data_IF_903305554839
#
_entry.id   IF_903305554839
#
_cell.length_a   1.000
_cell.length_b   1.000
_cell.length_c   1.000
_cell.angle_alpha   90.00
_cell.angle_beta   90.00
_cell.angle_gamma   90.00
#
_symmetry.space_group_name_H-M   'P 1'
#
loop_
_entity.id
_entity.type
_entity.pdbx_description
1 polymer ?
#
# COMPACT_ATOMS: atom_id res chain seq x y z
N UNK A 1 7.91 5.79 -1.29
CA UNK A 1 7.82 4.46 -0.39
C UNK A 1 8.05 3.70 -1.02
N UNK A 2 8.79 2.75 -0.71
CA UNK A 2 8.95 1.33 -1.29
C UNK A 2 9.07 -0.43 0.33
N UNK A 3 9.14 -1.02 -0.41
CA UNK A 3 9.08 -2.37 1.04
C UNK A 3 10.78 -2.88 1.14
N UNK A 4 11.56 -2.18 0.35
CA UNK A 4 12.81 -2.55 0.32
C UNK A 4 13.49 -3.58 -0.42
N UNK A 5 12.36 -4.54 -1.56
CA UNK A 5 12.76 -5.91 -2.01
C UNK A 5 14.36 -5.63 -2.78
N UNK A 6 14.73 -6.37 -3.12
CA UNK A 6 15.99 -6.34 -4.13
C UNK A 6 15.74 -5.19 -5.32
N UNK A 7 14.79 -5.99 -5.93
CA UNK A 7 14.58 -4.79 -7.59
C UNK A 7 14.34 -3.22 -7.03
N UNK A 8 13.72 -2.84 -6.15
CA UNK A 8 13.78 -1.45 -5.96
C UNK A 8 14.97 -0.87 -5.10
N UNK A 9 16.46 -1.25 -5.32
CA UNK A 9 17.47 -1.54 -4.45
C UNK A 9 19.03 -1.79 -5.90
N UNK A 10 18.15 -1.29 -6.72
CA UNK A 10 19.11 -2.23 -8.01
C UNK A 10 19.42 -0.46 -8.47
N UNK A 11 20.46 -0.39 -9.15
CA UNK A 11 21.08 0.63 -9.67
C UNK A 11 20.60 1.69 -10.04
N UNK A 12 20.32 0.73 -11.00
CA UNK A 12 19.19 1.61 -12.14
C UNK A 12 18.06 2.27 -11.39
N UNK A 13 17.78 1.88 -10.81
CA UNK A 13 16.33 2.41 -9.68
C UNK A 13 16.83 3.36 -9.00
N UNK A 14 18.00 3.42 -8.47
CA UNK A 14 18.42 4.26 -7.23
C UNK A 14 18.64 5.54 -9.02
N UNK A 15 19.28 5.56 -9.59
CA UNK A 15 19.75 6.09 -10.57
C UNK A 15 18.62 7.17 -11.23
N UNK A 16 17.63 6.21 -11.45
CA UNK A 16 16.50 7.15 -11.90
C UNK A 16 15.52 7.72 -10.99
N UNK A 17 15.77 7.28 -9.61
CA UNK A 17 15.16 8.21 -8.43
C UNK A 17 15.76 9.43 -8.14
N UNK A 18 16.90 9.34 -8.13
CA UNK A 18 18.13 10.46 -8.27
C UNK A 18 17.95 11.53 -9.43
N UNK A 19 17.81 10.70 -10.57
CA UNK A 19 17.63 11.85 -11.92
C UNK A 19 16.20 12.39 -11.96
N UNK A 20 15.42 12.16 -11.34
CA UNK A 20 13.78 12.85 -11.35
C UNK A 20 13.93 13.55 -9.56
N UNK A 21 14.98 13.52 -8.62
CA UNK A 21 14.98 14.27 -7.78
C UNK A 21 13.89 13.77 -6.51
N UNK A 22 13.25 12.34 -6.77
CA UNK A 22 12.83 11.52 -5.90
C UNK A 22 13.31 11.08 -4.68
N UNK A 23 13.19 11.38 -3.38
CA UNK A 23 13.35 10.65 -2.00
C UNK A 23 12.74 9.78 -1.43
N UNK A 24 13.55 8.75 -1.54
CA UNK A 24 13.31 7.71 -0.79
C UNK A 24 12.87 7.60 0.37
N UNK A 25 11.41 7.00 1.21
CA UNK A 25 11.34 7.13 2.95
C UNK A 25 12.00 6.20 3.04
N UNK A 26 13.27 6.05 4.32
CA UNK A 26 13.17 4.44 5.11
C UNK A 26 11.98 3.83 5.26
N UNK A 27 12.46 2.25 5.31
CA UNK A 27 11.24 1.43 5.54
C UNK A 27 12.15 0.38 6.29
N UNK A 28 11.43 -0.28 7.11
CA UNK A 28 11.93 -0.90 8.12
C UNK A 28 11.28 -2.30 7.19
N UNK A 29 12.25 -3.64 7.21
CA UNK A 29 11.64 -4.98 6.66
C UNK A 29 11.23 -4.99 7.32
N UNK A 30 9.98 -6.38 6.33
CA UNK A 30 8.83 -7.15 6.98
C UNK A 30 8.08 -6.44 7.98
N UNK A 31 7.69 -5.22 7.40
CA UNK A 31 6.68 -4.40 7.62
C UNK A 31 5.24 -4.17 6.52
N UNK A 32 4.72 -5.52 6.55
CA UNK A 32 3.45 -4.89 5.38
C UNK A 32 2.14 -4.05 6.62
N UNK A 33 2.22 -4.01 7.44
CA UNK A 33 1.40 -3.98 8.51
C UNK A 33 1.16 -2.40 8.58
N UNK A 34 2.74 -1.58 7.94
CA UNK A 34 2.84 0.04 8.06
C UNK A 34 2.73 -0.14 6.04
N UNK A 35 2.64 -1.06 5.24
CA UNK A 35 2.39 -0.14 4.23
C UNK A 35 1.12 -0.25 3.97
N UNK A 36 -0.17 1.57 3.11
CA UNK A 36 -0.95 1.52 3.37
C UNK A 36 -1.13 0.45 1.71
N UNK A 37 -0.41 0.47 0.90
CA UNK A 37 -1.04 -0.55 -0.62
C UNK A 37 -1.55 -1.44 0.20
N UNK A 38 -1.10 -2.02 1.04
CA UNK A 38 -1.74 -3.80 1.31
C UNK A 38 -3.17 -3.58 1.68
N UNK A 39 -3.29 -2.15 2.56
CA UNK A 39 -4.60 -2.06 2.87
C UNK A 39 -5.43 -1.79 2.00
N UNK A 40 -4.95 -1.20 0.83
CA UNK A 40 -5.78 -0.75 -0.31
C UNK A 40 -6.34 -2.15 -1.03
N UNK A 41 -5.22 -2.91 -1.44
CA UNK A 41 -5.63 -3.82 -2.31
C UNK A 41 -6.58 -5.07 -1.30
N UNK A 42 -6.32 -5.29 -0.02
CA UNK A 42 -7.55 -5.74 0.63
C UNK A 42 -8.98 -5.27 0.32
N UNK A 43 -9.23 -3.52 0.86
CA UNK A 43 -10.26 -2.98 0.53
C UNK A 43 -10.91 -3.16 -1.31
N UNK A 44 -9.99 -3.51 -1.87
CA UNK A 44 -10.00 -3.63 -3.12
C UNK A 44 -10.47 -5.12 -4.05
N UNK A 45 -10.11 -5.94 -2.89
CA UNK A 45 -10.52 -7.44 -2.92
C UNK A 45 -11.72 -7.14 -2.22
N UNK A 46 -12.12 -7.10 -1.74
CA UNK A 46 -13.89 -7.39 -0.80
C UNK A 46 -14.68 -6.36 -1.81
N UNK A 47 -13.97 -5.29 -2.17
CA UNK A 47 -14.81 -4.27 -3.47
C UNK A 47 -15.26 -4.70 -4.42
N UNK A 48 -14.54 -5.97 -4.94
CA UNK A 48 -14.44 -7.22 -5.54
C UNK A 48 -15.68 -8.13 -5.72
N UNK A 49 -15.08 -8.81 -4.30
CA UNK A 49 -16.29 -10.08 -4.20
C UNK A 49 -17.57 -9.56 -3.79
N UNK A 50 -18.26 -8.51 -3.66
CA UNK A 50 -19.22 -7.51 -3.47
C UNK A 50 -20.20 -6.79 -4.91
N UNK A 51 -19.10 -7.53 -6.04
CA UNK A 51 -19.50 -6.99 -7.04
C UNK A 51 -20.71 -7.86 -8.03
N UNK A 52 -22.07 -7.10 -8.22
CA UNK A 52 -23.10 -7.62 -8.63
C UNK A 52 -23.71 -7.28 -10.41
N UNK A 53 -23.76 -8.01 -11.54
CA UNK A 53 -23.27 -9.61 -11.83
C UNK A 53 -21.38 -9.52 -11.07
N UNK A 54 -21.17 -10.57 -10.79
CA UNK A 54 -20.04 -10.84 -10.63
C UNK A 54 -19.29 -10.09 -12.37
N UNK A 55 -17.65 -10.31 -11.71
CA UNK A 55 -16.88 -9.67 -12.93
C UNK A 55 -16.29 -10.76 -13.85
N UNK A 56 -16.19 -10.73 -15.32
CA UNK A 56 -15.39 -11.87 -15.96
C UNK A 56 -14.10 -12.27 -16.02
N UNK A 57 -13.83 -11.20 -15.42
CA UNK A 57 -12.18 -11.31 -14.85
C UNK A 57 -11.83 -10.28 -13.57
N UNK A 58 -10.81 -11.10 -13.23
CA UNK A 58 -10.47 -10.06 -11.89
C UNK A 58 -9.56 -8.90 -12.07
N UNK A 59 -9.17 -8.83 -13.41
CA UNK A 59 -9.12 -7.48 -14.08
C UNK A 59 -10.15 -6.40 -14.53
N UNK A 60 -11.30 -7.25 -14.59
CA UNK A 60 -12.07 -6.06 -15.02
C UNK A 60 -13.19 -5.90 -13.84
N UNK A 61 -12.88 -6.64 -12.38
CA UNK A 61 -13.41 -6.00 -11.41
C UNK A 61 -12.50 -5.06 -10.70
N UNK A 62 -11.44 -5.41 -11.23
CA UNK A 62 -10.18 -4.26 -9.89
C UNK A 62 -10.56 -3.07 -10.83
N UNK A 63 -10.47 -3.22 -12.05
CA UNK A 63 -10.73 -1.52 -12.93
C UNK A 63 -11.80 -0.64 -12.79
N UNK A 64 -12.98 -1.94 -12.17
CA UNK A 64 -14.26 -0.92 -12.05
C UNK A 64 -14.41 -0.40 -11.02
N UNK A 65 -13.71 -1.19 -9.23
CA UNK A 65 -14.15 -0.57 -8.47
C UNK A 65 -12.67 0.24 -8.54
N UNK A 66 -11.54 0.23 -8.74
CA UNK A 66 -10.68 1.60 -8.48
C UNK A 66 -11.27 2.46 -9.46
N UNK A 67 -11.88 2.68 -10.33
CA UNK A 67 -12.19 3.75 -10.83
C UNK A 67 -13.45 4.66 -10.19
N UNK A 68 -13.97 3.53 -9.32
CA UNK A 68 -14.65 4.19 -8.53
C UNK A 68 -14.73 4.17 -6.92
N UNK A 69 -12.67 4.72 -6.96
CA UNK A 69 -12.81 4.35 -5.64
C UNK A 69 -12.77 5.83 -5.23
N UNK A 70 -13.66 6.00 -3.60
CA UNK A 70 -13.56 7.20 -2.90
C UNK A 70 -12.06 7.64 -2.65
N UNK A 71 -11.96 8.85 -2.97
CA UNK A 71 -10.77 9.43 -2.32
C UNK A 71 -10.34 9.32 -1.40
N UNK A 72 -11.54 9.24 -0.28
CA UNK A 72 -11.51 9.56 1.17
C UNK A 72 -10.84 7.86 1.68
N UNK A 73 -11.38 6.79 0.85
CA UNK A 73 -10.64 5.46 1.05
C UNK A 73 -8.61 5.61 1.03
N UNK A 74 -8.39 6.14 0.42
CA UNK A 74 -7.14 6.49 0.08
C UNK A 74 -6.51 7.29 1.45
N UNK A 75 -7.40 8.42 0.99
CA UNK A 75 -6.78 10.05 2.32
C UNK A 75 -6.84 9.25 3.81
N UNK A 76 -8.05 8.43 4.14
CA UNK A 76 -7.57 7.48 5.65
C UNK A 76 -6.56 6.43 5.89
N UNK A 77 -6.15 5.97 4.54
CA UNK A 77 -4.67 5.32 4.75
C UNK A 77 -3.67 5.92 5.15
N UNK A 78 -3.81 7.04 4.50
CA UNK A 78 -2.33 7.63 4.57
C UNK A 78 -2.26 8.59 5.91
N UNK A 79 -3.85 9.56 6.45
CA UNK A 79 -4.31 9.71 7.24
C UNK A 79 -3.74 8.71 9.46
N UNK A 80 -3.90 7.84 8.62
CA UNK A 80 -3.90 7.12 9.91
C UNK A 80 -2.24 6.16 10.25
N UNK A 81 -1.34 6.58 9.17
CA UNK A 81 -0.15 6.04 9.19
C UNK A 81 0.42 6.72 10.61
N UNK A 82 0.73 7.85 10.98
CA UNK A 82 0.78 8.15 12.45
C UNK A 82 0.43 7.19 13.51
N UNK A 83 -0.89 6.62 13.66
CA UNK A 83 -1.05 6.06 14.29
C UNK A 83 -0.94 4.49 14.27
N UNK A 84 -0.53 4.19 13.28
CA UNK A 84 0.00 2.68 12.63
C UNK A 84 1.35 3.07 13.38
N UNK A 85 2.17 3.75 13.34
CA UNK A 85 3.50 4.43 13.36
C UNK A 85 3.67 4.27 15.24
N UNK A 86 3.13 4.90 15.73
CA UNK A 86 2.72 4.59 17.62
C UNK A 86 2.22 3.53 17.85
N UNK A 87 1.44 2.41 17.03
CA UNK A 87 1.28 1.07 17.61
C UNK A 87 2.37 0.58 17.68
N UNK A 88 2.88 0.39 16.44
CA UNK A 88 4.13 -0.42 16.07
C UNK A 88 5.26 -0.23 17.21
N UNK A 89 5.29 0.92 17.42
CA UNK A 89 6.39 1.79 18.40
C UNK A 89 5.95 1.29 19.75
N UNK A 90 4.42 1.06 20.28
CA UNK A 90 4.19 0.32 21.64
C UNK A 90 4.36 -1.16 21.72
N UNK A 91 4.53 -1.77 20.16
CA UNK A 91 4.14 -3.37 20.57
C UNK A 91 5.92 -3.20 20.12
N UNK A 92 7.11 -2.34 20.54
CA UNK A 92 8.22 -2.86 20.35
C UNK A 92 8.86 -3.09 19.06
N UNK A 93 8.54 -2.92 17.55
CA UNK A 93 9.07 -3.03 16.50
C UNK A 93 7.99 -4.37 16.01
N UNK A 94 7.35 -5.11 16.97
CA UNK A 94 6.10 -6.26 16.63
C UNK A 94 5.04 -5.88 15.28
N UNK A 95 4.49 -6.76 15.30
CA UNK A 95 3.38 -6.85 14.11
C UNK A 95 2.19 -6.18 14.80
N UNK A 96 1.54 -5.26 14.17
CA UNK A 96 0.51 -4.29 14.28
C UNK A 96 -0.91 -4.98 14.12
N UNK A 97 -2.02 -5.06 14.44
CA UNK A 97 -3.71 -5.57 13.54
C UNK A 97 -3.73 -4.21 12.19
N UNK A 98 -4.27 -5.47 11.44
CA UNK A 98 -4.95 -4.99 10.16
C UNK A 98 -5.74 -4.42 10.33
#
# INVERSE_FOLDING_TARGET
MDDNARPHRAVVVEDYLEGHGLERMEWPARSPDLNPIEHLWDYLGRQVATLSPPPRSLEQGLLRVWSSLPISVSDNLIYNMESRCRQCIQFRGGQIPY
#
